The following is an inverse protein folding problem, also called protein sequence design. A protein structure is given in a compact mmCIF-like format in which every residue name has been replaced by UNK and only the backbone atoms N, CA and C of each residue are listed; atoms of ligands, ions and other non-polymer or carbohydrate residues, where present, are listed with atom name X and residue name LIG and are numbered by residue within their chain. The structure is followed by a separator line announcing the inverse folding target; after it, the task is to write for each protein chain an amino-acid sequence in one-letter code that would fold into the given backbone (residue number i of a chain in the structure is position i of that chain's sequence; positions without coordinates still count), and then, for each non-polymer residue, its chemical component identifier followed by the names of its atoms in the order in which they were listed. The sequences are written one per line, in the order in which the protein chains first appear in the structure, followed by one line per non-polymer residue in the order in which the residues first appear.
data_IF_125963323716
#
_entry.id   IF_125963323716
#
_cell.length_a   1.000
_cell.length_b   1.000
_cell.length_c   1.000
_cell.angle_alpha   90.00
_cell.angle_beta   90.00
_cell.angle_gamma   90.00
#
_symmetry.space_group_name_H-M   'P 1'
#
loop_
_entity.id
_entity.type
_entity.pdbx_description
1 polymer ?
#
# COMPACT_ATOMS: atom_id res chain seq x y z
N UNK A 1 20.88 -15.56 8.23
CA UNK A 1 19.51 -16.03 7.70
C UNK A 1 19.83 -14.85 6.44
N UNK A 2 19.80 -15.39 4.78
CA UNK A 2 19.91 -14.86 4.15
C UNK A 2 20.95 -13.41 3.44
N UNK A 3 21.66 -13.34 4.39
CA UNK A 3 22.46 -12.26 4.42
C UNK A 3 21.29 -10.75 3.80
N UNK A 4 20.37 -10.48 4.24
CA UNK A 4 19.89 -9.20 3.54
C UNK A 4 19.13 -8.50 4.71
N UNK A 5 18.94 -7.21 4.37
CA UNK A 5 18.00 -6.50 5.27
C UNK A 5 16.81 -6.12 4.34
N UNK A 6 15.45 -6.09 5.02
CA UNK A 6 15.12 -5.72 6.49
C UNK A 6 15.79 -6.79 7.27
N UNK A 7 15.51 -6.76 8.56
CA UNK A 7 15.85 -7.57 9.58
C UNK A 7 14.94 -6.21 10.90
N UNK A 8 14.16 -7.70 12.04
CA UNK A 8 13.66 -7.38 12.88
C UNK A 8 13.67 -7.85 13.97
N UNK A 9 14.26 -7.72 15.23
CA UNK A 9 14.31 -8.71 16.27
C UNK A 9 13.14 -8.43 17.24
N UNK A 10 11.89 -9.65 17.58
CA UNK A 10 10.52 -9.18 17.95
C UNK A 10 9.80 -10.80 18.62
N UNK A 11 9.53 -10.70 19.53
CA UNK A 11 9.38 -12.07 20.38
C UNK A 11 10.61 -12.91 20.67
N UNK A 12 11.55 -12.49 20.97
CA UNK A 12 12.73 -13.70 20.43
C UNK A 12 12.84 -14.21 19.21
N UNK A 13 12.42 -13.75 18.58
CA UNK A 13 12.75 -13.85 16.88
C UNK A 13 13.92 -13.06 16.37
N UNK A 14 14.64 -12.97 15.08
CA UNK A 14 15.07 -12.32 14.36
C UNK A 14 14.42 -12.94 13.29
N UNK A 15 13.86 -11.56 12.46
CA UNK A 15 12.89 -11.63 11.34
C UNK A 15 13.39 -11.10 10.52
N UNK A 16 13.65 -11.69 8.84
CA UNK A 16 14.29 -10.81 8.20
C UNK A 16 12.72 -11.47 6.79
N UNK A 17 13.28 -10.50 5.57
CA UNK A 17 11.77 -10.87 4.61
C UNK A 17 11.12 -9.53 4.80
N UNK A 18 10.71 -8.47 4.22
CA UNK A 18 9.32 -7.50 4.35
C UNK A 18 7.99 -7.70 4.64
N UNK A 19 7.95 -8.71 4.15
CA UNK A 19 6.37 -9.57 3.75
C UNK A 19 5.66 -10.02 5.36
N UNK A 20 7.16 -11.14 5.61
CA UNK A 20 7.19 -12.23 6.43
C UNK A 20 7.37 -11.24 7.78
N UNK A 21 8.18 -9.88 7.99
CA UNK A 21 7.77 -9.12 9.23
C UNK A 21 6.45 -8.21 9.01
N UNK A 22 6.55 -8.02 8.35
CA UNK A 22 4.95 -7.48 8.42
C UNK A 22 3.62 -8.00 8.50
N UNK A 23 3.54 -9.18 8.02
CA UNK A 23 2.47 -10.14 8.10
C UNK A 23 2.31 -11.24 9.83
N UNK A 24 3.69 -10.73 10.21
CA UNK A 24 3.66 -10.77 11.70
C UNK A 24 3.30 -9.77 12.81
N UNK A 25 3.80 -8.86 12.17
CA UNK A 25 3.27 -7.71 13.33
C UNK A 25 1.62 -7.33 12.87
N UNK A 26 0.95 -7.64 11.65
CA UNK A 26 -0.51 -7.34 11.08
C UNK A 26 -1.23 -8.11 11.92
N UNK A 27 -0.77 -9.55 12.48
CA UNK A 27 -1.27 -10.66 12.75
C UNK A 27 -1.52 -10.13 14.45
N UNK A 28 -0.19 -9.94 14.96
CA UNK A 28 0.11 -9.57 16.40
C UNK A 28 -0.75 -8.57 17.09
N UNK A 29 -1.07 -7.50 16.63
CA UNK A 29 -1.48 -6.26 16.54
C UNK A 29 -3.31 -6.85 15.81
N UNK A 30 -3.86 -7.45 15.27
CA UNK A 30 -5.09 -7.86 14.84
C UNK A 30 -5.58 -6.30 13.95
N UNK A 31 -4.22 -6.52 13.23
CA UNK A 31 -4.56 -5.85 11.81
C UNK A 31 -4.45 -6.81 10.28
N UNK A 32 -4.67 -7.77 10.49
CA UNK A 32 -5.08 -8.88 9.64
C UNK A 32 -6.18 -9.77 9.42
N UNK A 33 -6.95 -8.96 9.55
CA UNK A 33 -8.53 -9.76 9.05
C UNK A 33 -9.22 -11.02 10.16
N UNK A 34 -10.33 -10.66 10.57
CA UNK A 34 -10.79 -11.76 11.21
C UNK A 34 -10.97 -13.23 11.07
N UNK A 35 -10.81 -13.06 10.00
CA UNK A 35 -10.99 -15.36 9.36
C UNK A 35 -10.00 -14.86 7.98
N UNK A 36 -10.16 -15.80 7.57
CA UNK A 36 -9.65 -16.09 6.29
C UNK A 36 -9.93 -15.63 4.19
N UNK A 37 -11.17 -15.26 4.68
CA UNK A 37 -11.33 -14.86 3.65
C UNK A 37 -11.55 -13.39 3.74
N UNK A 38 -11.03 -12.23 4.75
CA UNK A 38 -10.68 -10.62 5.25
C UNK A 38 -9.34 -11.07 4.81
N UNK A 39 -8.32 -11.99 5.46
CA UNK A 39 -7.56 -12.10 5.06
C UNK A 39 -6.90 -11.88 3.63
N UNK A 40 -7.71 -13.00 3.04
CA UNK A 40 -7.17 -13.07 1.69
C UNK A 40 -7.42 -11.74 0.74
N UNK A 41 -8.30 -10.66 0.85
CA UNK A 41 -8.53 -9.86 0.51
C UNK A 41 -7.44 -8.82 1.48
N UNK A 42 -7.38 -8.78 2.47
CA UNK A 42 -5.91 -7.68 2.58
C UNK A 42 -4.78 -8.20 2.01
N UNK A 43 -4.71 -9.47 1.71
CA UNK A 43 -3.25 -9.52 1.13
C UNK A 43 -3.55 -9.51 -0.59
N UNK A 44 -4.21 -9.71 -1.34
CA UNK A 44 -4.72 -8.96 -2.69
C UNK A 44 -4.11 -7.90 -2.85
N UNK A 45 -5.20 -7.07 -1.71
CA UNK A 45 -5.29 -5.45 -1.56
C UNK A 45 -3.22 -4.96 -1.46
N UNK A 46 -2.66 -5.37 -0.36
CA UNK A 46 -1.26 -4.94 0.10
C UNK A 46 -0.22 -5.66 -1.46
N UNK A 47 -0.30 -6.75 -1.82
CA UNK A 47 0.30 -7.65 -3.11
C UNK A 47 0.44 -5.84 -3.94
N UNK A 48 -1.10 -5.97 -4.17
CA UNK A 48 -1.06 -4.64 -5.16
C UNK A 48 -0.52 -3.58 -5.56
N UNK A 49 -0.30 -3.29 -3.74
CA UNK A 49 0.15 -1.95 -3.65
C UNK A 49 1.79 -2.41 -3.78
N UNK A 50 2.53 -3.22 -3.17
CA UNK A 50 3.98 -3.85 -3.17
C UNK A 50 3.98 -3.35 -4.80
N UNK A 51 3.55 -4.08 -5.84
CA UNK A 51 3.83 -3.72 -7.00
C UNK A 51 3.72 -2.39 -7.41
N UNK A 52 3.35 -1.08 -6.64
CA UNK A 52 3.10 -0.35 -7.13
C UNK A 52 4.54 0.91 -6.44
N UNK A 53 4.82 -0.14 -5.11
CA UNK A 53 5.55 0.56 -4.20
C UNK A 53 7.15 0.33 -4.73
N UNK A 54 7.27 -0.96 -5.80
CA UNK A 54 8.25 -1.28 -6.20
C UNK A 54 8.52 -0.34 -7.12
N UNK A 55 7.90 -0.03 -8.40
CA UNK A 55 8.02 0.99 -9.04
C UNK A 55 8.35 2.20 -8.62
N UNK A 56 7.45 3.19 -7.55
CA UNK A 56 7.79 4.39 -6.68
C UNK A 56 9.72 4.24 -6.51
N UNK A 57 9.39 3.20 -5.46
CA UNK A 57 10.94 2.91 -4.94
C UNK A 57 11.82 2.72 -5.75
N UNK A 58 11.65 2.31 -6.75
CA UNK A 58 13.15 2.21 -7.55
C UNK A 58 13.63 3.24 -8.84
N UNK A 59 12.78 4.16 -8.86
CA UNK A 59 13.03 5.31 -9.41
C UNK A 59 13.94 5.90 -9.60
N UNK A 60 14.35 6.48 -7.87
CA UNK A 60 15.77 6.85 -7.37
C UNK A 60 16.84 6.27 -8.28
N UNK A 61 17.27 4.54 -8.27
CA UNK A 61 18.11 4.05 -9.27
C UNK A 61 18.23 3.73 -10.18
N UNK A 62 16.75 4.17 -11.36
CA UNK A 62 16.75 4.35 -12.60
C UNK A 62 18.13 5.10 -13.27
N UNK A 63 18.29 4.23 -14.54
CA UNK A 63 19.19 5.37 -15.14
C UNK A 63 18.83 6.38 -15.66
N UNK A 64 19.63 7.40 -15.96
CA UNK A 64 19.21 9.07 -16.14
C UNK A 64 18.33 8.90 -17.51
N UNK A 65 18.61 8.08 -18.87
CA UNK A 65 17.81 7.96 -19.62
C UNK A 65 16.57 7.08 -20.09
N UNK A 66 16.47 6.27 -18.73
CA UNK A 66 15.37 5.51 -18.70
C UNK A 66 14.11 6.54 -17.56
N UNK A 67 14.56 7.67 -16.46
CA UNK A 67 14.09 7.96 -15.44
C UNK A 67 12.40 8.56 -15.97
N UNK A 68 12.61 9.54 -17.39
CA UNK A 68 10.92 10.02 -17.82
C UNK A 68 10.08 8.66 -17.95
N UNK A 69 10.40 7.28 -18.95
CA UNK A 69 9.83 6.88 -18.74
C UNK A 69 9.26 5.90 -18.07
N UNK A 70 10.18 5.50 -16.75
CA UNK A 70 9.91 5.03 -16.16
C UNK A 70 8.61 5.83 -14.92
N UNK A 71 9.09 7.34 -14.92
CA UNK A 71 7.91 8.72 -14.01
C UNK A 71 6.76 7.95 -14.77
N UNK A 72 6.51 7.70 -15.87
CA UNK A 72 5.05 7.74 -16.88
C UNK A 72 4.67 6.80 -17.03
N UNK A 73 5.02 5.48 -16.66
CA UNK A 73 4.63 4.50 -16.71
C UNK A 73 4.34 3.87 -14.66
N UNK A 74 5.00 4.65 -13.87
CA UNK A 74 5.15 5.31 -12.91
C UNK A 74 3.27 5.43 -12.15
N UNK A 75 2.95 7.01 -12.98
CA UNK A 75 2.13 7.53 -12.96
C UNK A 75 0.96 6.95 -13.58
N UNK A 76 1.01 6.46 -14.99
CA UNK A 76 -0.28 5.89 -15.66
C UNK A 76 -0.36 4.40 -14.79
N UNK A 77 0.41 3.63 -14.03
CA UNK A 77 0.01 2.52 -13.39
C UNK A 77 -0.71 3.47 -11.95
N UNK A 78 -0.32 4.18 -11.54
CA UNK A 78 -1.29 4.85 -10.26
C UNK A 78 -2.28 5.27 -10.71
N UNK A 79 -2.86 6.10 -11.72
CA UNK A 79 -4.32 6.90 -12.20
C UNK A 79 -4.87 5.90 -13.03
N UNK A 80 -4.65 4.94 -13.46
CA UNK A 80 -5.57 3.84 -14.55
C UNK A 80 -4.90 2.19 -14.30
N UNK A 81 -4.54 1.95 -13.11
CA UNK A 81 -4.76 0.22 -12.51
C UNK A 81 -4.97 0.68 -11.25
N UNK A 82 -4.72 1.03 -10.36
CA UNK A 82 -4.03 0.96 -8.67
C UNK A 82 -5.48 1.76 -8.17
N UNK A 83 -4.88 2.86 -7.99
CA UNK A 83 -6.10 3.72 -7.65
C UNK A 83 -7.88 3.35 -7.82
N UNK A 84 -8.20 3.42 -9.56
CA UNK A 84 -9.24 2.84 -9.44
C UNK A 84 -9.50 2.01 -8.89
N UNK A 85 -8.84 1.04 -8.36
CA UNK A 85 -9.14 -0.47 -7.57
C UNK A 85 -9.70 0.06 -6.55
N UNK A 86 -9.10 0.73 -6.02
CA UNK A 86 -9.28 1.02 -3.90
C UNK A 86 -10.79 1.95 -4.27
N UNK A 87 -10.30 2.92 -5.22
CA UNK A 87 -11.67 3.83 -4.96
C UNK A 87 -12.87 3.15 -5.23
N UNK A 88 -12.98 2.04 -6.16
CA UNK A 88 -14.06 1.16 -6.60
C UNK A 88 -14.96 0.30 -5.28
N UNK A 89 -12.92 0.07 -4.71
CA UNK A 89 -13.49 -0.78 -3.23
C UNK A 89 -14.63 -0.38 -2.58
N UNK A 90 -13.68 0.95 -1.75
CA UNK A 90 -14.82 1.98 -1.19
C UNK A 90 -16.27 2.42 -1.75
N UNK A 91 -16.24 2.69 -2.62
CA UNK A 91 -17.53 2.95 -3.34
C UNK A 91 -18.54 1.52 -3.17
N UNK A 92 -18.37 0.60 -3.80
CA UNK A 92 -18.82 -0.81 -3.74
C UNK A 92 -19.68 -0.86 -2.31
N UNK A 93 -19.03 -0.93 -1.11
CA UNK A 93 -19.28 -1.45 -0.30
C UNK A 93 -19.80 -0.12 1.07
N UNK A 94 -19.53 1.07 0.43
CA UNK A 94 -19.54 2.23 1.22
C UNK A 94 -19.44 2.45 2.32
N UNK A 95 -17.73 1.91 3.02
CA UNK A 95 -17.30 1.88 4.52
C UNK A 95 -16.36 2.62 4.30
N UNK A 96 -15.57 2.85 5.81
CA UNK A 96 -14.45 3.82 5.88
C UNK A 96 -13.33 3.12 5.74
N UNK A 97 -13.37 2.14 5.70
CA UNK A 97 -12.21 0.87 5.43
C UNK A 97 -12.22 -0.60 4.69
N UNK A 98 -11.11 -0.44 3.92
CA UNK A 98 -11.24 -1.30 2.60
C UNK A 98 -11.60 -2.75 2.92
N UNK A 99 -11.86 -3.43 4.28
CA UNK A 99 -12.12 -5.12 4.79
C UNK A 99 -12.56 -4.83 6.09
N UNK A 100 -13.63 -5.66 5.93
CA UNK A 100 -14.26 -5.61 7.39
C UNK A 100 -14.90 -4.49 8.28
N UNK A 101 -14.73 -3.34 7.81
CA UNK A 101 -15.54 -1.74 8.49
C UNK A 101 -14.19 -1.98 9.86
N UNK A 102 -12.74 -2.21 9.32
CA UNK A 102 -11.95 -2.09 10.58
C UNK A 102 -10.73 -1.55 9.97
N UNK A 103 -9.95 -0.56 10.35
CA UNK A 103 -8.53 -0.41 10.01
C UNK A 103 -7.61 -1.64 10.35
N UNK A 104 -7.23 -1.93 9.15
CA UNK A 104 -6.44 -3.39 8.84
C UNK A 104 -5.21 -2.73 8.03
N UNK A 105 -3.85 -3.56 7.94
CA UNK A 105 -2.95 -3.22 6.75
C UNK A 105 -3.30 -2.76 5.56
N UNK A 106 -4.24 -3.43 5.31
CA UNK A 106 -4.62 -2.88 3.64
C UNK A 106 -4.76 -1.49 3.69
N UNK A 107 -5.46 -1.08 4.67
CA UNK A 107 -5.46 1.10 4.77
C UNK A 107 -4.22 1.58 5.04
N UNK A 108 -3.26 0.82 5.72
CA UNK A 108 -2.20 1.62 6.03
C UNK A 108 -1.22 1.55 5.09
N UNK A 109 -1.14 0.44 4.30
CA UNK A 109 -0.45 0.39 3.36
C UNK A 109 -0.72 1.02 2.31
N UNK A 110 -2.14 1.72 2.05
CA UNK A 110 -2.78 2.41 0.93
C UNK A 110 -2.62 3.71 1.18
N UNK A 111 -2.38 4.25 2.44
CA UNK A 111 -2.03 5.50 2.98
C UNK A 111 -0.73 5.74 2.93
N UNK A 112 0.14 4.81 3.19
CA UNK A 112 1.84 4.62 2.86
C UNK A 112 1.86 5.35 1.31
N UNK A 113 1.31 4.76 0.37
CA UNK A 113 1.17 4.90 -1.26
C UNK A 113 1.19 6.16 -1.88
N UNK A 114 -0.38 6.47 -1.33
CA UNK A 114 -0.90 7.79 -1.63
C UNK A 114 -0.12 9.05 -1.23
N UNK A 115 0.66 8.77 -0.13
CA UNK A 115 1.34 9.72 0.49
C UNK A 115 2.79 10.21 -0.39
N UNK A 116 3.07 8.75 -0.96
CA UNK A 116 4.65 8.93 -1.53
C UNK A 116 4.13 8.93 -3.06
N UNK A 117 2.96 8.97 -3.56
CA UNK A 117 2.38 9.67 -4.68
C UNK A 117 2.12 11.24 -5.04
N UNK A 118 1.96 11.41 -4.26
CA UNK A 118 1.19 12.73 -3.66
C UNK A 118 2.52 13.46 -3.50
N UNK A 119 3.99 13.10 -3.18
CA UNK A 119 5.23 13.69 -3.28
C UNK A 119 5.57 14.29 -4.89
N UNK A 120 5.22 13.19 -5.44
CA UNK A 120 5.51 13.62 -7.06
C UNK A 120 4.43 14.19 -8.07
N UNK A 121 3.05 13.88 -7.50
CA UNK A 121 1.99 14.39 -8.26
C UNK A 121 0.90 15.33 -7.31
N UNK A 122 1.05 16.21 -6.76
CA UNK A 122 0.06 16.42 -5.26
C UNK A 122 -1.18 16.39 -5.73
N UNK A 123 -1.94 16.52 -6.96
CA UNK A 123 -3.33 16.66 -7.60
C UNK A 123 -4.04 15.32 -7.98
N UNK A 124 -3.20 14.63 -7.26
CA UNK A 124 -3.51 13.04 -8.21
C UNK A 124 -4.76 12.51 -7.66
N UNK A 125 -5.10 12.74 -6.56
CA UNK A 125 -6.16 12.39 -5.48
C UNK A 125 -7.65 13.01 -5.99
N UNK A 126 -7.50 14.43 -7.09
CA UNK A 126 -8.30 15.10 -7.63
C UNK A 126 -9.64 14.03 -8.58
N UNK A 127 -9.00 12.95 -9.11
CA UNK A 127 -9.29 12.14 -9.98
C UNK A 127 -10.50 11.16 -9.14
N UNK A 128 -10.26 10.66 -7.76
CA UNK A 128 -10.21 9.30 -6.23
C UNK A 128 -10.75 10.80 -5.13
N UNK A 129 -11.94 10.79 -5.24
CA UNK A 129 -12.73 11.36 -3.94
C UNK A 129 -13.11 10.47 -2.43
N UNK A 130 -13.00 9.08 -2.80
CA UNK A 130 -12.56 8.17 -1.38
C UNK A 130 -11.46 7.84 -1.49
N UNK A 131 -10.80 8.11 -2.31
CA UNK A 131 -9.20 8.04 -1.32
C UNK A 131 -8.94 9.25 -1.25
N UNK A 132 -9.31 10.40 -0.68
CA UNK A 132 -8.78 11.66 -0.44
C UNK A 132 -9.16 11.73 1.36
N UNK A 133 -7.88 11.92 1.87
CA UNK A 133 -7.90 12.26 3.64
C UNK A 133 -8.80 13.53 3.43
N UNK A 134 -10.22 13.40 3.82
CA UNK A 134 -10.83 14.52 4.11
C UNK A 134 -10.07 15.26 5.31
N UNK A 135 -9.41 16.72 5.57
CA UNK A 135 -9.17 16.96 6.72
C UNK A 135 -9.57 16.44 8.11
N UNK A 136 -8.88 16.01 9.19
CA UNK A 136 -9.17 15.41 10.13
C UNK A 136 -9.61 17.11 10.93
N UNK A 137 -11.30 17.21 10.94
CA UNK A 137 -12.25 18.04 12.10
C UNK A 137 -11.54 17.65 12.73
N UNK A 138 -10.40 17.94 13.71
CA UNK A 138 -10.08 18.05 15.33
C UNK A 138 -10.71 19.39 15.58
#
# INVERSE_FOLDING_TARGET
LFQQVPMVEIDGMKMVQTRAIANYISTKYNLYGKDLKERALIDMYVEGMFDLNELLMTYVIQPADKKEQHYANMMDKTENRYFPVFEKVLKDHGKDFLVGNQLSRADVQLLEIILMVEEWEPGILAKFPLLQVNEWAV
#
